data_IF_992816620258
#
_entry.id   IF_992816620258
#
_cell.length_a   1.000
_cell.length_b   1.000
_cell.length_c   1.000
_cell.angle_alpha   90.00
_cell.angle_beta   90.00
_cell.angle_gamma   90.00
#
_symmetry.space_group_name_H-M   'P 1'
#
loop_
_entity.id
_entity.type
_entity.pdbx_description
1 polymer ?
#
# COMPACT_ATOMS: atom_id res chain seq x y z
N UNK A 1 11.07 -21.11 -12.21
CA UNK A 1 10.09 -21.34 -11.11
C UNK A 1 9.65 -20.84 -9.93
N UNK A 2 10.35 -19.60 -9.53
CA UNK A 2 9.74 -18.88 -8.24
C UNK A 2 8.82 -17.69 -8.80
N UNK A 3 9.45 -16.93 -10.24
CA UNK A 3 8.63 -16.15 -10.34
C UNK A 3 6.68 -16.11 -10.16
N UNK A 4 6.29 -17.47 -10.68
CA UNK A 4 4.62 -17.70 -10.56
C UNK A 4 4.27 -18.04 -9.41
N UNK A 5 5.25 -18.58 -8.44
CA UNK A 5 4.90 -18.47 -6.85
C UNK A 5 3.78 -17.25 -6.05
N UNK A 6 5.57 -16.10 -6.88
CA UNK A 6 5.26 -15.02 -5.92
C UNK A 6 4.03 -14.32 -6.57
N UNK A 7 3.28 -14.41 -7.95
CA UNK A 7 2.38 -13.90 -8.50
C UNK A 7 1.05 -14.30 -7.70
N UNK A 8 1.58 -15.63 -7.89
CA UNK A 8 0.04 -16.56 -7.16
C UNK A 8 -0.80 -16.08 -5.69
N UNK A 9 0.72 -15.88 -4.98
CA UNK A 9 0.87 -15.21 -3.30
C UNK A 9 0.14 -13.58 -3.37
N UNK A 10 0.41 -12.96 -4.29
CA UNK A 10 0.32 -11.48 -4.36
C UNK A 10 -1.32 -11.39 -4.73
N UNK A 11 -1.78 -12.29 -5.61
CA UNK A 11 -2.95 -12.36 -5.80
C UNK A 11 -4.25 -12.76 -4.60
N UNK A 12 -3.51 -13.74 -4.10
CA UNK A 12 -4.35 -14.30 -2.87
C UNK A 12 -4.50 -13.11 -1.67
N UNK A 13 -3.53 -12.52 -1.66
CA UNK A 13 -3.11 -11.10 -0.85
C UNK A 13 -4.41 -10.23 -0.70
N UNK A 14 -4.40 -9.70 -2.37
CA UNK A 14 -5.29 -9.12 -2.72
C UNK A 14 -6.65 -8.99 -2.96
N UNK A 15 -7.02 -10.16 -2.96
CA UNK A 15 -8.86 -10.81 -2.84
C UNK A 15 -8.78 -10.80 -0.91
N UNK A 16 -7.54 -11.35 -0.47
CA UNK A 16 -7.87 -11.26 1.21
C UNK A 16 -8.26 -9.74 1.58
N UNK A 17 -6.88 -9.02 1.39
CA UNK A 17 -7.06 -7.01 1.67
C UNK A 17 -8.64 -7.00 0.96
N UNK A 18 -9.19 -7.34 -0.53
CA UNK A 18 -10.10 -6.70 -0.52
C UNK A 18 -11.70 -7.23 0.27
N UNK A 19 -11.82 -8.55 0.80
CA UNK A 19 -12.30 -8.76 1.83
C UNK A 19 -12.46 -8.51 2.88
N UNK A 20 -11.29 -8.33 3.62
CA UNK A 20 -11.35 -7.39 4.85
C UNK A 20 -11.66 -6.31 5.22
N UNK A 21 -11.57 -5.29 4.14
CA UNK A 21 -12.15 -4.00 3.97
C UNK A 21 -13.52 -4.24 3.18
N UNK A 22 -14.23 -5.05 3.17
CA UNK A 22 -15.64 -5.22 2.71
C UNK A 22 -15.59 -4.72 1.23
N UNK A 23 -14.58 -4.71 0.49
CA UNK A 23 -14.61 -3.94 -0.96
C UNK A 23 -14.98 -5.19 -1.96
N UNK A 24 -16.40 -5.19 -2.70
CA UNK A 24 -16.30 -5.94 -3.93
C UNK A 24 -16.26 -5.30 -5.03
N UNK A 25 -15.26 -5.93 -5.69
CA UNK A 25 -14.69 -5.50 -7.05
C UNK A 25 -15.14 -6.19 -7.71
N UNK A 26 -15.99 -5.36 -8.95
CA UNK A 26 -16.54 -6.08 -9.96
C UNK A 26 -15.39 -7.11 -10.71
N UNK A 27 -16.21 -8.12 -11.38
CA UNK A 27 -15.02 -9.37 -12.35
C UNK A 27 -14.44 -8.53 -13.52
N UNK A 28 -15.28 -7.54 -14.45
CA UNK A 28 -14.29 -7.04 -15.31
C UNK A 28 -13.94 -5.80 -14.72
N UNK A 29 -13.50 -5.61 -13.80
CA UNK A 29 -12.45 -4.46 -13.37
C UNK A 29 -11.30 -5.02 -12.90
N UNK A 30 -11.51 -6.16 -11.82
CA UNK A 30 -10.46 -6.95 -11.02
C UNK A 30 -9.37 -7.25 -11.80
N UNK A 31 -8.87 -7.41 -13.04
CA UNK A 31 -7.82 -7.52 -13.62
C UNK A 31 -6.85 -6.21 -13.97
N UNK A 32 -7.66 -5.24 -13.76
CA UNK A 32 -7.39 -3.54 -13.77
C UNK A 32 -6.47 -3.29 -12.49
N UNK A 33 -7.46 -3.18 -11.30
CA UNK A 33 -7.21 -3.22 -9.81
C UNK A 33 -6.25 -4.13 -9.30
N UNK A 34 -6.09 -5.28 -9.86
CA UNK A 34 -5.02 -6.20 -9.75
C UNK A 34 -3.83 -5.86 -10.12
N UNK A 35 -3.68 -5.22 -11.07
CA UNK A 35 -2.47 -4.50 -12.33
C UNK A 35 -2.20 -3.59 -11.18
N UNK A 36 -2.76 -2.90 -10.53
CA UNK A 36 -2.54 -1.45 -9.58
C UNK A 36 -2.12 -1.98 -8.57
N UNK A 37 -2.47 -2.68 -8.29
CA UNK A 37 -2.37 -3.56 -6.60
C UNK A 37 -0.77 -4.29 -6.83
N UNK A 38 -0.43 -5.07 -7.60
CA UNK A 38 0.82 -5.07 -7.81
C UNK A 38 2.33 -3.79 -8.14
N UNK A 39 1.72 -3.08 -9.01
CA UNK A 39 2.93 -2.35 -9.65
C UNK A 39 3.24 -1.33 -7.96
N UNK A 40 1.57 -1.27 -7.50
CA UNK A 40 2.08 -0.21 -6.01
C UNK A 40 3.17 -0.91 -5.09
N UNK A 41 3.16 -2.43 -5.11
CA UNK A 41 3.54 -2.98 -4.37
C UNK A 41 5.45 -3.34 -4.96
N UNK A 42 5.67 -2.97 -6.01
CA UNK A 42 6.55 -2.99 -6.09
C UNK A 42 7.21 -1.18 -6.00
N UNK A 43 6.33 -0.70 -6.63
CA UNK A 43 6.89 0.82 -6.00
C UNK A 43 7.54 0.86 -4.22
N UNK A 44 6.72 0.39 -3.44
CA UNK A 44 6.69 0.26 -2.52
C UNK A 44 7.97 -0.25 -1.84
N UNK A 45 8.50 -1.15 -2.44
CA UNK A 45 9.59 -1.92 -2.49
C UNK A 45 10.65 -1.32 -2.72
N UNK A 46 10.52 -0.76 -3.86
CA UNK A 46 11.75 0.48 -3.92
C UNK A 46 11.72 1.58 -2.80
N UNK A 47 10.32 2.07 -1.97
CA UNK A 47 10.53 2.76 -1.08
C UNK A 47 11.00 2.38 0.12
N UNK A 48 11.19 1.43 0.75
CA UNK A 48 11.29 0.61 1.61
C UNK A 48 12.88 0.61 1.29
N UNK A 49 13.53 1.18 0.12
CA UNK A 49 14.80 0.64 0.77
C UNK A 49 15.87 2.37 0.53
N UNK A 50 14.79 3.08 0.44
CA UNK A 50 15.05 4.56 1.06
C UNK A 50 15.75 4.22 2.36
N UNK A 51 17.24 4.73 2.52
CA UNK A 51 18.20 4.33 3.67
C UNK A 51 17.13 5.90 4.45
N UNK A 52 16.22 5.76 5.05
CA UNK A 52 15.42 6.66 6.18
C UNK A 52 16.56 6.38 7.29
N UNK A 53 16.71 7.51 8.21
CA UNK A 53 16.92 7.61 9.44
C UNK A 53 16.21 6.83 10.45
N UNK A 54 16.62 6.63 11.57
CA UNK A 54 15.29 5.85 12.34
C UNK A 54 14.35 6.70 12.92
N UNK A 55 14.80 8.14 12.94
CA UNK A 55 14.19 9.33 13.66
C UNK A 55 13.44 10.00 12.24
N UNK A 56 13.26 9.31 11.06
CA UNK A 56 12.60 10.17 10.13
C UNK A 56 11.14 10.31 10.78
N UNK A 57 11.18 11.39 10.82
CA UNK A 57 9.72 12.03 11.36
C UNK A 57 8.78 11.89 9.81
N UNK A 58 7.39 11.66 9.82
CA UNK A 58 6.10 12.00 8.64
C UNK A 58 6.70 13.53 8.62
N UNK A 59 6.26 13.56 7.42
CA UNK A 59 6.52 14.80 6.37
C UNK A 59 5.08 16.27 7.35
N UNK A 60 4.37 15.86 7.79
CA UNK A 60 3.18 16.28 8.77
C UNK A 60 2.80 15.35 9.74
N UNK A 61 3.57 15.94 10.85
CA UNK A 61 3.36 15.98 12.33
C UNK A 61 2.48 16.51 12.72
N UNK A 62 1.16 16.57 13.25
CA UNK A 62 0.37 16.91 13.93
C UNK A 62 0.76 17.70 15.24
N UNK A 63 0.77 18.81 15.48
CA UNK A 63 1.15 19.78 16.72
C UNK A 63 0.45 20.42 18.07
N UNK A 64 -0.33 19.96 18.93
CA UNK A 64 -1.13 20.98 19.64
C UNK A 64 -0.62 22.35 19.87
N UNK A 65 0.58 22.73 19.82
CA UNK A 65 0.93 24.24 19.45
C UNK A 65 0.86 24.88 18.09
N UNK A 66 0.55 23.92 16.94
CA UNK A 66 0.28 24.69 15.62
C UNK A 66 -1.32 24.55 15.90
N UNK A 67 -2.26 23.98 16.26
CA UNK A 67 -3.30 23.94 16.42
C UNK A 67 -3.64 25.56 16.91
N UNK A 68 -3.22 25.37 18.04
CA UNK A 68 -3.35 26.52 19.21
C UNK A 68 -2.93 27.69 18.60
N UNK A 69 -2.21 27.84 17.39
CA UNK A 69 -1.76 29.25 16.79
C UNK A 69 -2.84 29.39 15.59
N UNK A 70 -3.68 28.67 15.41
CA UNK A 70 -4.95 29.04 14.07
C UNK A 70 -6.51 28.62 14.79
N UNK A 71 -5.92 28.88 15.61
CA UNK A 71 -7.12 28.97 16.82
C UNK A 71 -7.63 30.41 17.02
#
# INVERSE_FOLDING_TARGET
MSETAETGSAEHEFDLLMSLHGHDVPEGLRPGVLAVHLELRRMTALLRTANLPPEAEPAHVFSVETYARQA
#
